data_IF_393943664114
#
_entry.id   IF_393943664114
#
_cell.length_a   1.000
_cell.length_b   1.000
_cell.length_c   1.000
_cell.angle_alpha   90.00
_cell.angle_beta   90.00
_cell.angle_gamma   90.00
#
_symmetry.space_group_name_H-M   'P 1'
#
loop_
_entity.id
_entity.type
_entity.pdbx_description
1 polymer ?
#
# COMPACT_ATOMS: atom_id res chain seq x y z
N UNK A 1 35.39 -6.13 -45.64
CA UNK A 1 34.19 -7.66 -46.40
C UNK A 1 33.49 -7.20 -45.15
N UNK A 2 32.45 -6.37 -45.52
CA UNK A 2 31.02 -6.35 -47.00
C UNK A 2 30.09 -8.19 -46.90
N UNK A 3 29.46 -8.15 -46.76
CA UNK A 3 28.09 -7.21 -47.29
C UNK A 3 26.76 -7.67 -46.09
N UNK A 4 25.87 -6.86 -45.58
CA UNK A 4 24.74 -5.90 -46.20
C UNK A 4 24.09 -6.64 -47.22
N UNK A 5 22.27 -6.45 -47.51
CA UNK A 5 21.29 -6.83 -48.14
C UNK A 5 21.12 -8.24 -48.24
N UNK A 6 19.64 -8.89 -47.86
CA UNK A 6 18.88 -8.72 -48.86
C UNK A 6 17.53 -9.11 -47.93
N UNK A 7 16.14 -8.50 -48.45
CA UNK A 7 15.02 -8.38 -48.85
C UNK A 7 14.44 -7.36 -47.79
N UNK A 8 14.00 -6.30 -48.89
CA UNK A 8 12.56 -5.59 -48.56
C UNK A 8 12.03 -5.72 -49.91
N UNK A 9 10.82 -5.67 -49.40
CA UNK A 9 9.45 -5.09 -50.49
C UNK A 9 8.84 -6.56 -51.42
N UNK A 10 7.64 -6.69 -51.17
CA UNK A 10 6.40 -6.87 -51.99
C UNK A 10 4.94 -7.24 -51.30
N UNK A 11 3.97 -7.18 -51.38
CA UNK A 11 3.33 -5.68 -51.74
C UNK A 11 2.38 -5.89 -51.45
N UNK A 12 1.41 -4.58 -51.43
CA UNK A 12 -0.20 -4.16 -51.63
C UNK A 12 -0.87 -4.76 -52.01
N UNK A 13 -2.38 -5.42 -51.37
CA UNK A 13 -3.62 -5.19 -52.01
C UNK A 13 -4.29 -5.28 -50.87
N UNK A 14 -5.47 -5.11 -50.33
CA UNK A 14 -7.13 -4.10 -50.48
C UNK A 14 -7.24 -2.70 -49.82
N UNK A 15 -7.39 -1.98 -50.75
CA UNK A 15 -8.45 -1.21 -50.56
C UNK A 15 -10.11 -0.89 -51.44
N UNK A 16 -11.14 -0.82 -50.60
CA UNK A 16 -11.57 0.05 -51.36
C UNK A 16 -13.56 -1.13 -51.17
N UNK A 17 -14.48 0.01 -50.37
CA UNK A 17 -16.04 0.65 -51.06
C UNK A 17 -16.60 1.15 -49.68
N UNK A 18 -16.57 2.13 -49.75
CA UNK A 18 -17.93 2.78 -49.01
C UNK A 18 -17.67 4.01 -48.63
N UNK A 19 -18.07 5.25 -49.25
CA UNK A 19 -18.42 6.32 -49.15
C UNK A 19 -19.64 6.98 -50.01
N UNK A 20 -20.74 7.01 -49.69
CA UNK A 20 -21.51 7.78 -50.70
C UNK A 20 -22.82 8.86 -49.96
N UNK A 21 -23.02 10.24 -50.41
CA UNK A 21 -24.46 10.66 -49.96
C UNK A 21 -24.25 11.35 -48.82
N UNK A 22 -23.65 12.93 -49.15
CA UNK A 22 -25.05 14.17 -49.65
C UNK A 22 -25.61 14.46 -48.54
N UNK A 23 -25.82 15.78 -47.70
CA UNK A 23 -26.00 17.13 -48.71
C UNK A 23 -25.55 18.54 -48.32
N UNK A 24 -24.92 19.12 -48.59
CA UNK A 24 -24.95 21.05 -48.77
C UNK A 24 -25.89 21.43 -47.94
N UNK A 25 -25.48 23.01 -48.14
CA UNK A 25 -26.06 24.40 -47.86
C UNK A 25 -26.42 24.86 -46.67
N UNK A 26 -26.64 26.00 -45.83
CA UNK A 26 -26.19 27.19 -46.92
C UNK A 26 -26.18 28.21 -45.79
N UNK A 27 -25.96 29.71 -46.07
CA UNK A 27 -25.98 30.92 -45.80
C UNK A 27 -25.47 31.35 -44.57
N UNK A 28 -25.03 32.35 -44.28
CA UNK A 28 -25.08 34.10 -44.02
C UNK A 28 -24.87 34.90 -42.93
N UNK A 29 -23.99 35.88 -42.64
CA UNK A 29 -23.85 37.01 -41.44
C UNK A 29 -25.39 37.80 -41.65
N UNK A 30 -25.11 39.09 -40.65
CA UNK A 30 -24.62 39.56 -39.43
C UNK A 30 -25.52 40.26 -38.56
N UNK A 31 -25.12 40.66 -37.68
CA UNK A 31 -25.58 41.77 -36.46
C UNK A 31 -26.30 42.77 -36.59
N UNK A 32 -27.18 43.16 -35.55
CA UNK A 32 -27.95 44.42 -35.10
C UNK A 32 -27.71 44.25 -33.41
N UNK A 33 -27.49 45.40 -32.12
CA UNK A 33 -27.24 46.39 -32.00
C UNK A 33 -28.76 47.34 -31.24
N UNK A 34 -28.20 47.56 -29.88
CA UNK A 34 -29.05 48.61 -29.67
C UNK A 34 -30.37 48.38 -28.54
N UNK A 35 -30.23 48.49 -27.35
CA UNK A 35 -31.38 49.21 -26.93
C UNK A 35 -30.63 50.21 -25.54
N UNK A 36 -30.54 51.11 -25.26
CA UNK A 36 -30.61 52.09 -24.45
C UNK A 36 -31.38 53.11 -23.72
N UNK A 37 -32.28 53.53 -22.66
CA UNK A 37 -33.33 54.17 -22.34
C UNK A 37 -33.04 54.06 -21.08
N UNK A 38 -32.13 55.69 -20.37
CA UNK A 38 -32.79 56.51 -19.96
C UNK A 38 -33.61 56.45 -18.57
N UNK A 39 -33.05 57.53 -17.58
CA UNK A 39 -33.83 57.62 -16.61
C UNK A 39 -34.90 58.57 -16.53
N UNK A 40 -35.27 58.81 -14.75
CA UNK A 40 -36.07 60.28 -14.79
C UNK A 40 -35.37 60.69 -13.20
N UNK A 41 -34.57 62.05 -13.59
CA UNK A 41 -34.10 62.71 -12.26
C UNK A 41 -35.54 62.83 -11.41
N UNK A 42 -35.00 63.20 -10.01
CA UNK A 42 -35.27 63.94 -8.99
C UNK A 42 -34.68 64.11 -7.78
N UNK A 43 -34.28 65.29 -7.85
CA UNK A 43 -32.90 65.73 -6.51
C UNK A 43 -34.10 65.89 -4.94
N UNK A 44 -33.50 65.58 -4.05
CA UNK A 44 -33.01 65.98 -2.68
C UNK A 44 -32.11 65.68 -1.55
N UNK A 45 -31.74 66.45 -1.28
CA UNK A 45 -31.32 66.90 0.24
C UNK A 45 -30.24 65.15 0.64
N UNK A 46 -29.23 65.78 1.15
CA UNK A 46 -28.23 65.92 1.71
C UNK A 46 -28.84 65.36 3.42
N UNK A 47 -29.02 64.29 3.89
CA UNK A 47 -28.49 64.09 5.10
C UNK A 47 -27.75 62.78 5.22
N UNK A 48 -26.42 62.97 5.94
CA UNK A 48 -25.12 61.58 6.25
C UNK A 48 -25.92 61.01 7.05
N UNK A 49 -25.79 59.23 6.58
CA UNK A 49 -26.23 58.49 7.38
C UNK A 49 -24.47 57.84 7.32
N UNK A 50 -24.54 57.84 9.45
CA UNK A 50 -23.27 56.71 8.85
C UNK A 50 -23.22 55.08 8.67
N UNK A 51 -22.42 54.75 8.06
CA UNK A 51 -22.23 53.36 7.58
C UNK A 51 -22.53 52.49 8.36
N UNK A 52 -23.03 51.30 7.95
CA UNK A 52 -22.91 50.42 9.19
C UNK A 52 -21.99 50.01 9.33
N UNK A 53 -20.23 49.78 10.29
CA UNK A 53 -19.90 49.15 10.08
C UNK A 53 -20.29 47.50 10.31
N UNK A 54 -19.90 46.79 9.20
CA UNK A 54 -19.62 45.65 9.61
C UNK A 54 -19.00 44.72 10.85
N UNK A 55 -19.69 44.08 11.35
CA UNK A 55 -19.01 43.54 12.36
C UNK A 55 -17.88 43.10 11.79
N UNK A 56 -16.49 42.99 12.35
CA UNK A 56 -15.33 42.23 11.49
C UNK A 56 -15.38 40.63 12.32
N UNK A 57 -15.60 39.89 11.13
CA UNK A 57 -15.77 38.47 11.50
C UNK A 57 -14.35 38.10 12.12
N UNK A 58 -14.90 37.97 13.60
CA UNK A 58 -13.46 37.20 14.00
C UNK A 58 -13.51 35.83 13.83
N UNK A 59 -12.33 35.92 12.37
CA UNK A 59 -12.19 34.49 11.92
C UNK A 59 -11.09 34.29 13.31
N UNK A 60 -11.22 32.66 13.54
CA UNK A 60 -9.58 32.26 14.56
C UNK A 60 -8.66 32.84 13.66
N UNK A 61 -7.99 33.84 14.45
CA UNK A 61 -6.41 33.56 14.21
C UNK A 61 -5.67 32.45 14.19
N UNK A 62 -6.26 31.32 12.72
CA UNK A 62 -5.60 30.59 12.74
C UNK A 62 -4.17 30.50 12.24
N UNK A 63 -2.80 30.49 13.16
CA UNK A 63 -1.81 30.14 13.06
C UNK A 63 -1.59 29.24 12.22
N UNK A 64 -0.48 29.88 10.69
CA UNK A 64 -0.43 29.25 9.47
C UNK A 64 0.21 28.06 9.61
N UNK A 65 0.21 27.16 8.91
CA UNK A 65 0.98 25.91 8.89
C UNK A 65 2.33 26.11 8.03
N UNK A 66 2.92 25.72 8.36
CA UNK A 66 4.80 25.40 7.46
C UNK A 66 4.78 24.32 7.24
N UNK A 67 5.27 23.51 6.26
CA UNK A 67 5.84 22.47 6.15
C UNK A 67 7.43 22.42 5.85
N UNK A 68 7.89 21.67 6.15
CA UNK A 68 10.15 21.51 6.27
C UNK A 68 10.90 20.03 6.15
N UNK A 69 11.11 20.32 5.16
CA UNK A 69 12.06 19.06 4.41
C UNK A 69 12.42 18.06 5.85
N UNK A 70 12.71 17.27 6.06
CA UNK A 70 13.08 16.17 7.16
C UNK A 70 14.85 16.13 6.04
N UNK A 71 15.83 17.38 6.80
CA UNK A 71 17.49 17.11 6.69
C UNK A 71 18.50 17.19 7.51
N UNK A 72 18.07 16.44 8.56
CA UNK A 72 19.17 16.25 10.10
C UNK A 72 18.45 14.76 10.22
N UNK A 73 19.58 13.74 10.93
CA UNK A 73 19.24 12.93 11.49
C UNK A 73 18.35 12.77 12.91
N UNK A 74 18.04 13.90 13.35
CA UNK A 74 17.06 14.65 14.35
C UNK A 74 15.85 15.02 13.87
N UNK A 75 15.70 15.58 12.81
CA UNK A 75 14.57 15.39 11.76
C UNK A 75 13.86 13.97 11.74
N UNK A 76 14.86 13.29 11.38
CA UNK A 76 14.11 11.75 10.74
C UNK A 76 13.82 10.94 12.13
N UNK A 77 14.43 11.26 13.46
CA UNK A 77 14.30 10.67 14.57
C UNK A 77 12.87 11.14 15.10
N UNK A 78 12.82 12.61 14.82
CA UNK A 78 11.09 13.09 14.88
C UNK A 78 10.09 12.71 13.99
N UNK A 79 10.19 12.45 12.54
CA UNK A 79 9.17 12.02 11.72
C UNK A 79 9.23 10.62 12.36
N UNK A 80 9.63 10.07 12.52
CA UNK A 80 9.99 8.70 13.34
C UNK A 80 8.53 8.29 14.14
N UNK A 81 9.11 9.00 15.19
CA UNK A 81 8.43 9.17 16.64
C UNK A 81 6.80 10.22 16.35
N UNK A 82 6.67 10.84 15.57
CA UNK A 82 5.20 11.37 15.31
C UNK A 82 4.07 11.38 15.55
N UNK A 83 3.82 9.92 14.48
CA UNK A 83 2.18 9.06 14.61
C UNK A 83 2.09 8.96 16.45
N UNK A 84 2.88 8.60 17.02
CA UNK A 84 3.27 8.23 18.57
C UNK A 84 2.80 9.27 19.37
N UNK A 85 3.19 10.27 18.89
CA UNK A 85 3.00 12.07 19.31
C UNK A 85 1.41 12.15 19.16
N UNK A 86 1.19 11.92 17.97
CA UNK A 86 -0.17 12.67 17.73
C UNK A 86 -1.21 11.69 17.79
N UNK A 87 -1.50 10.15 18.06
CA UNK A 87 -2.01 9.98 18.58
C UNK A 87 -1.97 8.91 19.81
N UNK A 88 -0.86 9.81 20.72
CA UNK A 88 -0.95 9.18 22.02
C UNK A 88 -2.39 8.86 22.88
N UNK A 89 -2.86 8.07 23.11
CA UNK A 89 -3.99 7.77 24.04
C UNK A 89 -5.11 7.88 23.23
N UNK A 90 -5.31 7.24 21.60
CA UNK A 90 -6.48 7.31 20.83
C UNK A 90 -6.70 5.45 21.15
N UNK A 91 -7.96 5.16 21.13
CA UNK A 91 -8.47 3.91 20.93
C UNK A 91 -7.83 3.08 19.98
N UNK A 92 -7.52 1.75 20.01
CA UNK A 92 -6.88 0.94 19.28
C UNK A 92 -5.54 1.49 18.14
N UNK A 93 -5.00 2.24 18.76
CA UNK A 93 -3.46 2.69 18.34
C UNK A 93 -2.46 2.18 19.11
N UNK A 94 -2.00 1.03 18.26
CA UNK A 94 -0.57 1.23 19.09
C UNK A 94 1.02 1.57 18.37
N UNK A 95 1.71 2.12 19.06
CA UNK A 95 2.75 2.82 17.66
C UNK A 95 3.88 1.48 17.45
N UNK A 96 4.59 1.49 16.43
CA UNK A 96 5.11 0.36 16.22
C UNK A 96 6.52 0.68 16.76
N UNK A 97 7.66 -0.27 16.94
CA UNK A 97 9.29 0.24 17.28
C UNK A 97 9.86 0.85 16.68
N UNK A 98 9.98 2.41 17.39
CA UNK A 98 10.76 3.14 16.92
C UNK A 98 12.38 2.43 15.75
N UNK A 99 12.36 1.11 16.37
CA UNK A 99 13.78 0.63 15.84
C UNK A 99 13.26 -0.09 14.20
N UNK A 100 11.97 -0.78 14.04
CA UNK A 100 11.58 -0.89 12.72
C UNK A 100 11.50 0.29 11.76
N UNK A 101 10.77 1.61 12.46
CA UNK A 101 10.78 2.38 11.65
C UNK A 101 12.12 3.36 10.97
N UNK A 102 13.08 3.14 12.08
CA UNK A 102 14.01 3.52 11.48
C UNK A 102 14.86 2.60 10.27
N UNK A 103 14.74 1.19 10.34
CA UNK A 103 15.27 0.55 9.51
C UNK A 103 14.66 0.34 8.23
N UNK A 104 13.39 0.95 8.03
CA UNK A 104 12.21 0.89 7.41
C UNK A 104 13.06 2.93 6.75
N UNK A 105 13.03 3.76 7.12
CA UNK A 105 12.87 5.65 6.46
C UNK A 105 14.56 5.76 6.64
N UNK A 106 15.51 4.87 6.80
CA UNK A 106 16.96 5.26 7.24
C UNK A 106 17.45 4.98 5.73
N UNK A 107 18.08 6.01 4.85
CA UNK A 107 18.97 5.14 3.40
C UNK A 107 19.68 5.01 3.86
N UNK A 108 20.66 4.12 4.68
CA UNK A 108 21.63 3.56 5.04
C UNK A 108 21.55 2.38 5.34
N UNK A 109 20.00 2.27 5.54
CA UNK A 109 19.53 0.60 5.84
C UNK A 109 18.42 0.09 4.73
N UNK A 110 17.82 0.79 4.09
CA UNK A 110 16.80 0.26 3.26
C UNK A 110 17.11 0.14 1.80
N UNK A 111 16.83 -1.32 1.24
CA UNK A 111 17.70 -1.20 -0.05
C UNK A 111 16.26 0.04 -1.16
N UNK A 112 15.39 0.80 -0.75
CA UNK A 112 14.76 1.13 -1.81
C UNK A 112 14.97 2.43 -2.34
N UNK A 113 16.15 2.90 -1.48
CA UNK A 113 16.54 4.06 -1.72
C UNK A 113 18.07 4.64 -2.93
N UNK A 114 18.36 2.78 -3.65
CA UNK A 114 19.00 2.53 -4.33
C UNK A 114 18.63 2.98 -6.03
N UNK A 115 16.84 3.18 -5.78
CA UNK A 115 16.17 3.30 -7.15
C UNK A 115 15.23 4.30 -6.81
N UNK A 116 15.13 4.44 -5.77
CA UNK A 116 13.63 5.62 -5.47
C UNK A 116 14.35 6.69 -4.61
N UNK A 117 14.09 7.99 -5.38
CA UNK A 117 14.02 9.32 -4.54
C UNK A 117 12.76 9.38 -3.44
N UNK A 118 13.05 9.85 -2.43
CA UNK A 118 12.40 10.05 -1.04
C UNK A 118 11.90 10.92 -0.14
N UNK A 119 11.42 11.67 -0.44
CA UNK A 119 11.33 13.22 0.26
C UNK A 119 10.62 12.97 1.69
N UNK A 120 11.13 13.23 2.76
CA UNK A 120 9.67 12.88 3.81
C UNK A 120 9.86 14.76 4.49
N UNK A 121 8.64 15.58 4.79
CA UNK A 121 7.97 16.56 5.17
C UNK A 121 7.59 16.68 6.76
N UNK A 122 7.56 17.49 7.29
CA UNK A 122 6.82 17.92 8.71
C UNK A 122 6.30 19.01 8.60
N UNK A 123 4.97 19.29 8.66
CA UNK A 123 4.11 20.24 9.35
C UNK A 123 4.27 20.67 10.76
N UNK A 124 4.31 21.88 10.67
CA UNK A 124 4.77 22.64 12.32
C UNK A 124 3.40 23.55 12.22
N UNK A 125 3.08 24.15 13.66
CA UNK A 125 2.29 25.14 13.88
C UNK A 125 2.53 25.67 15.65
N UNK A 126 2.90 26.79 15.34
CA UNK A 126 3.68 27.25 16.67
C UNK A 126 4.95 26.40 17.25
N UNK A 127 5.77 26.11 16.50
CA UNK A 127 6.67 25.22 16.52
C UNK A 127 6.54 24.10 17.44
N UNK A 128 5.24 23.70 16.81
CA UNK A 128 4.81 22.10 16.98
C UNK A 128 4.91 21.10 16.01
N UNK A 129 5.38 20.14 15.81
CA UNK A 129 5.07 18.90 15.02
C UNK A 129 3.56 19.23 15.02
N UNK A 130 3.01 19.61 13.69
CA UNK A 130 1.02 18.73 13.62
C UNK A 130 0.63 17.37 12.66
N UNK A 131 2.05 16.96 11.90
CA UNK A 131 1.82 16.18 11.05
C UNK A 131 2.94 15.90 10.50
N UNK A 132 3.28 15.17 9.36
CA UNK A 132 4.11 14.38 8.56
C UNK A 132 3.51 13.66 7.18
N UNK A 133 4.94 13.73 6.05
CA UNK A 133 4.20 12.78 5.22
C UNK A 133 5.20 12.98 4.19
N UNK A 134 5.31 11.84 3.55
CA UNK A 134 6.62 11.43 2.62
C UNK A 134 6.28 11.22 0.99
N UNK A 135 7.17 11.50 0.49
CA UNK A 135 6.79 11.75 -1.69
C UNK A 135 7.59 11.12 -1.90
N UNK A 136 7.17 10.09 -3.13
CA UNK A 136 8.15 9.07 -3.13
C UNK A 136 8.59 9.11 -4.96
N UNK A 137 9.56 8.95 -5.60
CA UNK A 137 9.23 8.83 -7.19
C UNK A 137 10.64 7.30 -7.09
N UNK A 138 10.07 6.57 -7.40
CA UNK A 138 10.27 5.10 -7.21
C UNK A 138 10.79 4.78 -9.05
N UNK A 139 12.32 5.10 -9.37
CA UNK A 139 12.81 4.79 -10.99
C UNK A 139 12.27 3.13 -11.29
N UNK A 140 11.85 1.95 -10.22
CA UNK A 140 11.67 0.87 -11.05
C UNK A 140 10.21 0.83 -10.86
N UNK A 141 8.97 1.29 -10.33
CA UNK A 141 7.93 1.54 -10.36
C UNK A 141 8.11 2.09 -12.01
N UNK A 142 8.88 3.23 -12.66
CA UNK A 142 8.01 4.02 -13.36
C UNK A 142 8.71 3.15 -14.84
N UNK A 143 9.60 2.07 -14.84
CA UNK A 143 10.25 1.09 -15.90
C UNK A 143 9.18 0.39 -15.51
N UNK A 144 8.61 -0.30 -14.51
CA UNK A 144 7.19 -0.91 -14.55
C UNK A 144 6.33 -0.48 -15.40
N UNK A 145 5.73 0.96 -15.25
CA UNK A 145 4.84 1.01 -15.26
C UNK A 145 4.64 2.61 -16.70
N UNK A 146 3.84 2.05 -17.20
CA UNK A 146 3.94 3.25 -18.38
C UNK A 146 3.12 4.55 -18.58
N UNK A 147 3.25 5.07 -17.22
CA UNK A 147 2.77 6.22 -16.31
C UNK A 147 3.65 7.06 -15.23
N UNK A 148 4.05 8.21 -15.28
CA UNK A 148 4.90 8.90 -14.46
C UNK A 148 3.95 9.30 -13.31
N UNK A 149 4.06 7.77 -12.17
CA UNK A 149 3.05 8.40 -11.19
C UNK A 149 4.02 8.39 -9.91
N UNK A 150 4.21 9.15 -8.43
CA UNK A 150 4.62 9.65 -7.65
C UNK A 150 3.84 9.07 -6.55
N UNK A 151 4.70 8.31 -5.51
CA UNK A 151 3.36 8.41 -4.43
C UNK A 151 3.64 9.36 -3.56
N UNK A 152 2.59 9.47 -2.54
CA UNK A 152 2.44 9.79 -1.25
C UNK A 152 2.51 8.70 -0.01
N UNK A 153 2.88 8.60 1.15
CA UNK A 153 2.54 8.08 2.20
C UNK A 153 2.93 8.57 3.49
N UNK A 154 3.28 7.48 4.45
CA UNK A 154 3.85 8.38 5.75
C UNK A 154 2.98 9.48 6.10
N UNK A 155 1.62 9.36 5.87
CA UNK A 155 0.93 10.23 6.26
C UNK A 155 0.48 9.83 7.89
N UNK A 156 0.85 11.68 8.56
CA UNK A 156 0.17 11.08 9.92
C UNK A 156 -0.26 13.10 10.01
N UNK A 157 -1.20 13.02 10.74
CA UNK A 157 -1.72 14.63 10.70
C UNK A 157 -2.82 14.80 12.11
N UNK A 158 -2.51 15.45 12.34
CA UNK A 158 -4.08 15.76 13.55
C UNK A 158 -5.02 15.97 12.54
N UNK A 159 -6.29 15.81 12.60
CA UNK A 159 -7.16 15.78 12.16
C UNK A 159 -8.00 17.07 11.40
N UNK A 160 -7.36 17.87 10.82
CA UNK A 160 -7.64 19.51 10.66
C UNK A 160 -7.45 19.46 9.52
N UNK A 161 -8.17 20.07 8.07
CA UNK A 161 -8.40 20.00 6.50
C UNK A 161 -6.95 21.16 6.41
N UNK A 162 -7.01 22.13 7.05
CA UNK A 162 -5.43 23.12 7.01
C UNK A 162 -4.10 22.51 6.96
N UNK A 163 -4.42 21.46 7.84
CA UNK A 163 -2.76 20.55 8.22
C UNK A 163 -2.54 19.34 7.08
N UNK A 164 -3.61 18.25 6.83
CA UNK A 164 -3.53 17.34 5.97
C UNK A 164 -3.19 18.00 4.52
N UNK A 165 -4.08 19.41 4.31
CA UNK A 165 -3.92 20.47 2.88
C UNK A 165 -2.34 20.75 2.60
N UNK A 166 -2.00 21.09 3.80
CA UNK A 166 -0.72 21.64 3.71
C UNK A 166 0.33 20.49 3.16
N UNK A 167 0.37 19.35 4.18
CA UNK A 167 1.31 18.20 3.69
C UNK A 167 0.74 17.32 2.41
N UNK A 168 -0.42 17.47 1.65
CA UNK A 168 -0.62 16.21 0.70
C UNK A 168 0.03 17.94 -0.77
N UNK A 169 -0.64 19.12 -0.64
CA UNK A 169 0.40 20.05 -1.16
C UNK A 169 1.53 20.23 -1.52
N UNK A 170 2.66 19.92 -0.40
CA UNK A 170 3.79 20.18 -0.17
C UNK A 170 4.27 18.59 -1.42
N UNK A 171 3.54 17.93 -1.02
CA UNK A 171 4.26 16.42 -1.94
C UNK A 171 4.03 16.63 -3.21
N UNK A 172 2.59 17.04 -3.57
CA UNK A 172 2.64 17.31 -4.43
C UNK A 172 3.18 18.08 -5.70
N UNK A 173 3.07 19.44 -5.44
CA UNK A 173 4.52 20.15 -5.45
C UNK A 173 5.61 19.83 -5.60
N UNK A 174 6.81 18.69 -4.92
CA UNK A 174 7.64 18.14 -4.76
C UNK A 174 7.98 16.99 -6.31
N UNK A 175 6.36 16.12 -6.27
CA UNK A 175 6.24 15.21 -7.06
C UNK A 175 6.42 15.99 -8.42
N UNK A 176 5.48 17.17 -8.87
CA UNK A 176 5.62 17.77 -10.26
C UNK A 176 7.07 18.41 -10.53
N UNK A 177 7.53 18.48 -9.65
CA UNK A 177 8.79 19.35 -9.89
C UNK A 177 9.75 17.87 -9.97
N UNK A 178 10.03 16.55 -9.76
CA UNK A 178 9.98 15.38 -10.10
C UNK A 178 9.62 14.60 -11.36
N UNK A 179 8.72 15.57 -12.13
CA UNK A 179 8.10 15.52 -13.40
C UNK A 179 6.63 14.48 -13.54
N UNK A 180 6.27 14.21 -12.08
CA UNK A 180 5.26 13.38 -12.44
C UNK A 180 3.73 14.15 -12.63
N UNK A 181 3.28 12.86 -13.04
CA UNK A 181 1.74 13.46 -13.69
C UNK A 181 0.43 13.29 -13.12
N UNK A 182 0.97 12.02 -11.60
CA UNK A 182 -0.28 11.49 -10.80
C UNK A 182 0.40 11.61 -9.81
N UNK A 183 -0.13 11.37 -8.72
CA UNK A 183 0.25 11.14 -7.23
C UNK A 183 -0.43 10.23 -6.46
N UNK A 184 -0.13 8.84 -5.96
CA UNK A 184 -1.11 8.03 -5.41
C UNK A 184 -0.43 7.06 -4.54
N UNK A 185 -1.84 7.21 -3.29
CA UNK A 185 -1.36 7.01 -1.99
C UNK A 185 -1.93 6.65 -0.85
N UNK A 186 -1.92 6.43 -0.08
CA UNK A 186 -0.76 6.32 0.65
C UNK A 186 -0.23 4.87 0.66
N UNK A 187 1.38 5.14 0.51
CA UNK A 187 2.03 4.07 0.20
C UNK A 187 3.41 4.37 0.79
N UNK A 188 3.84 4.15 1.88
CA UNK A 188 5.23 4.31 2.94
C UNK A 188 6.32 3.66 2.13
N UNK A 189 7.11 4.85 1.72
CA UNK A 189 8.46 4.76 1.02
C UNK A 189 8.07 3.51 -0.74
N UNK A 190 7.39 2.52 -0.72
CA UNK A 190 6.96 1.79 -2.06
C UNK A 190 5.86 0.31 -1.73
N UNK A 191 5.93 -0.13 -2.94
CA UNK A 191 4.98 -0.96 -2.94
C UNK A 191 5.01 -2.17 -2.42
N UNK A 192 6.01 -2.43 -1.63
CA UNK A 192 6.30 -3.55 -0.72
C UNK A 192 6.46 -2.98 1.10
N UNK A 193 6.29 -1.99 0.51
CA UNK A 193 5.92 -1.07 2.19
C UNK A 193 4.35 -0.93 2.53
N UNK A 194 3.89 -0.16 3.54
CA UNK A 194 2.63 -0.01 4.30
C UNK A 194 1.80 0.76 3.06
N UNK A 195 0.76 -0.12 2.85
CA UNK A 195 0.18 1.05 1.42
C UNK A 195 -1.53 0.88 2.13
N UNK A 196 -2.08 1.87 1.69
CA UNK A 196 -3.60 2.38 1.85
C UNK A 196 -3.87 2.82 3.15
N UNK A 197 -5.04 3.77 3.15
CA UNK A 197 -5.37 4.48 4.58
C UNK A 197 -6.47 3.49 4.81
N UNK A 198 -6.28 3.33 6.42
CA UNK A 198 -7.09 2.47 7.16
C UNK A 198 -8.51 3.53 7.04
N UNK A 199 -9.50 2.52 6.73
CA UNK A 199 -10.69 3.50 6.48
C UNK A 199 -11.46 2.68 7.57
N UNK A 200 -11.12 1.39 8.14
CA UNK A 200 -12.25 0.37 8.58
C UNK A 200 -11.18 -0.62 9.58
N UNK A 201 -10.88 -0.78 10.59
CA UNK A 201 -10.73 -1.26 11.62
C UNK A 201 -9.75 -1.03 12.71
N UNK A 202 -10.03 0.09 13.09
CA UNK A 202 -9.13 0.97 13.71
C UNK A 202 -8.89 -0.08 15.79
N UNK A 203 -10.14 -0.47 15.49
CA UNK A 203 -10.31 -1.16 17.04
C UNK A 203 -9.83 -2.35 16.79
N UNK A 204 -9.26 -3.16 15.09
CA UNK A 204 -8.63 -4.34 15.60
C UNK A 204 -7.21 -4.49 16.04
N UNK A 205 -6.93 -5.50 16.33
CA UNK A 205 -5.41 -5.58 17.04
C UNK A 205 -4.24 -5.17 15.66
N UNK A 206 -3.19 -4.13 16.50
CA UNK A 206 -2.59 -4.18 15.39
C UNK A 206 -1.69 -5.17 14.83
N UNK A 207 -1.43 -5.36 13.50
CA UNK A 207 -0.51 -6.38 12.84
C UNK A 207 0.53 -6.21 11.82
N UNK A 208 1.46 -6.45 11.69
CA UNK A 208 2.57 -6.26 11.02
C UNK A 208 2.61 -6.01 9.76
N UNK A 209 3.50 -4.80 9.14
CA UNK A 209 3.51 -4.29 7.73
C UNK A 209 1.77 -3.68 7.55
N UNK A 210 0.96 -3.48 8.54
CA UNK A 210 -0.42 -3.12 8.29
C UNK A 210 -0.17 -1.46 9.13
N UNK A 211 -0.96 -0.20 8.54
CA UNK A 211 -0.45 0.97 8.82
C UNK A 211 -2.20 1.35 9.48
N UNK A 212 -1.95 1.85 10.46
CA UNK A 212 -3.23 2.36 11.32
C UNK A 212 -3.40 3.89 10.97
N UNK A 213 -4.36 4.52 10.97
CA UNK A 213 -4.98 5.34 10.84
C UNK A 213 -6.01 6.06 11.27
N UNK A 214 -5.96 8.08 12.02
CA UNK A 214 -7.27 8.59 12.56
C UNK A 214 -8.86 8.39 11.17
N UNK A 215 -9.86 7.86 11.92
CA UNK A 215 -10.97 7.58 10.80
C UNK A 215 -11.39 8.52 9.90
N UNK A 216 -10.81 9.89 10.86
CA UNK A 216 -10.93 11.36 10.22
C UNK A 216 -10.11 11.76 8.70
N UNK A 217 -9.20 11.03 8.60
CA UNK A 217 -8.36 11.46 7.63
C UNK A 217 -8.86 11.09 6.26
N UNK A 218 -9.70 9.47 5.96
CA UNK A 218 -10.69 9.40 5.28
C UNK A 218 -11.27 10.53 4.21
N UNK A 219 -11.88 10.86 5.09
CA UNK A 219 -12.73 12.05 4.83
C UNK A 219 -12.22 13.46 4.22
N UNK A 220 -11.27 13.54 5.21
CA UNK A 220 -10.30 14.71 4.78
C UNK A 220 -9.55 14.77 3.58
N UNK A 221 -8.90 13.21 3.13
CA UNK A 221 -7.94 13.16 1.94
C UNK A 221 -9.24 13.11 0.89
N UNK A 222 -10.70 12.86 0.62
CA UNK A 222 -11.17 12.63 -0.11
C UNK A 222 -11.85 13.72 -0.32
N UNK A 223 -12.41 14.65 0.32
CA UNK A 223 -12.21 16.28 0.68
C UNK A 223 -11.54 17.22 -0.33
N UNK A 224 -9.90 16.68 -0.38
CA UNK A 224 -9.04 17.73 -1.11
C UNK A 224 -8.79 17.07 -2.35
N UNK A 225 -9.86 16.38 -2.95
CA UNK A 225 -10.00 15.95 -4.60
C UNK A 225 -8.69 14.68 -4.95
N UNK A 226 -8.85 14.05 -3.61
CA UNK A 226 -8.08 12.54 -4.18
C UNK A 226 -9.22 11.42 -4.33
N UNK A 227 -9.24 10.97 -5.41
CA UNK A 227 -10.20 9.98 -5.73
C UNK A 227 -10.07 8.71 -5.21
N UNK A 228 -10.69 7.54 -4.52
CA UNK A 228 -10.31 6.31 -4.28
C UNK A 228 -10.09 5.17 -5.54
N UNK A 229 -9.50 4.57 -5.65
CA UNK A 229 -8.58 3.63 -6.73
C UNK A 229 -8.84 2.03 -6.36
N UNK A 230 -8.35 1.68 -5.22
CA UNK A 230 -8.56 0.12 -4.89
C UNK A 230 -8.72 0.37 -3.21
N UNK A 231 -9.40 -0.91 -2.51
CA UNK A 231 -9.45 -1.09 -1.28
C UNK A 231 -8.78 -2.57 -1.24
N UNK A 232 -7.59 -2.67 0.16
CA UNK A 232 -6.91 -3.69 -0.10
C UNK A 232 -7.61 -4.09 1.53
N UNK A 233 -8.11 -5.29 1.70
CA UNK A 233 -9.43 -6.14 1.98
C UNK A 233 -7.88 -7.34 3.17
N UNK A 234 -8.55 -7.07 4.45
CA UNK A 234 -7.67 -7.92 5.61
C UNK A 234 -8.88 -8.74 5.84
N UNK A 235 -8.86 -10.33 6.69
CA UNK A 235 -9.42 -10.68 6.99
C UNK A 235 -9.02 -11.17 8.19
N UNK A 236 -9.47 -11.21 9.39
CA UNK A 236 -8.59 -12.16 10.60
C UNK A 236 -9.52 -13.67 10.55
N UNK A 237 -8.44 -15.01 10.49
CA UNK A 237 -8.93 -16.15 11.03
C UNK A 237 -8.31 -16.64 12.11
N UNK A 238 -9.85 -17.13 12.86
CA UNK A 238 -9.33 -17.32 13.91
C UNK A 238 -9.11 -19.03 14.21
N UNK A 239 -7.61 -19.51 14.38
CA UNK A 239 -7.16 -20.69 14.35
C UNK A 239 -7.75 -21.72 15.83
N UNK A 240 -9.48 -22.33 15.63
CA UNK A 240 -9.86 -23.13 16.55
C UNK A 240 -9.83 -24.22 16.56
N UNK A 241 -9.99 -24.87 17.19
CA UNK A 241 -10.26 -26.40 17.03
C UNK A 241 -11.10 -27.43 16.02
N UNK A 242 -12.21 -26.49 15.84
CA UNK A 242 -13.11 -26.92 14.20
C UNK A 242 -12.39 -26.29 13.09
N UNK A 243 -11.49 -25.64 12.91
CA UNK A 243 -10.86 -25.08 11.99
C UNK A 243 -10.60 -26.11 10.63
N UNK A 244 -9.94 -27.21 11.46
CA UNK A 244 -9.80 -28.49 10.52
C UNK A 244 -11.08 -29.37 9.87
N UNK A 245 -12.27 -29.21 10.40
CA UNK A 245 -13.57 -29.65 9.97
C UNK A 245 -14.07 -28.35 8.61
N UNK A 246 -13.52 -27.68 9.10
CA UNK A 246 -14.40 -26.42 8.00
C UNK A 246 -13.37 -26.93 6.27
N UNK A 247 -12.47 -27.87 6.37
CA UNK A 247 -12.16 -28.23 4.93
C UNK A 247 -11.92 -27.36 3.71
N UNK A 248 -10.67 -26.70 3.65
CA UNK A 248 -11.07 -25.60 2.19
C UNK A 248 -10.22 -26.75 1.07
N UNK A 249 -9.71 -27.66 1.48
CA UNK A 249 -9.59 -29.16 0.67
C UNK A 249 -10.37 -30.43 0.62
N UNK A 250 -10.80 -31.09 -0.52
CA UNK A 250 -11.47 -32.31 -0.35
C UNK A 250 -10.29 -32.98 0.35
N UNK A 251 -10.68 -34.09 1.10
CA UNK A 251 -10.01 -35.44 1.81
C UNK A 251 -8.91 -35.86 0.77
N UNK A 252 -9.99 -36.24 -0.55
CA UNK A 252 -9.02 -36.97 -1.79
C UNK A 252 -7.94 -36.46 -2.36
N UNK A 253 -7.52 -34.80 -2.43
CA UNK A 253 -6.65 -34.06 -2.67
C UNK A 253 -5.41 -33.81 -2.01
N UNK A 254 -4.40 -35.17 -1.75
CA UNK A 254 -3.35 -35.17 -1.17
C UNK A 254 -2.20 -35.35 -2.46
N UNK A 255 -1.13 -34.12 -2.12
CA UNK A 255 0.26 -33.99 -2.63
C UNK A 255 0.88 -35.18 -2.73
N UNK A 256 1.08 -35.62 -3.98
CA UNK A 256 2.15 -36.98 -4.03
C UNK A 256 1.04 -38.46 -4.50
N UNK A 257 -0.37 -38.12 -4.64
CA UNK A 257 -1.30 -39.12 -4.68
C UNK A 257 -2.15 -39.14 -5.95
N UNK A 258 -2.39 -39.96 -6.47
CA UNK A 258 -3.68 -39.61 -7.68
C UNK A 258 -3.12 -38.63 -8.79
N UNK A 259 -3.61 -37.81 -9.01
CA UNK A 259 -3.75 -36.74 -10.03
C UNK A 259 -2.78 -35.77 -9.47
N UNK A 260 -2.10 -35.75 -7.75
CA UNK A 260 -1.46 -34.70 -7.84
C UNK A 260 -0.26 -35.89 -7.42
N UNK A 261 0.46 -36.77 -8.18
CA UNK A 261 1.35 -37.56 -8.00
C UNK A 261 2.86 -36.87 -7.57
N UNK A 262 2.57 -35.96 -8.95
CA UNK A 262 3.81 -35.12 -9.43
C UNK A 262 4.10 -33.73 -8.33
N UNK A 263 3.63 -33.58 -7.59
CA UNK A 263 3.21 -32.03 -6.45
C UNK A 263 3.49 -32.80 -5.08
N UNK A 264 4.67 -31.76 -4.60
CA UNK A 264 5.30 -32.05 -3.40
C UNK A 264 5.08 -30.95 -2.96
N UNK A 265 5.75 -31.05 -1.33
CA UNK A 265 5.51 -30.35 -0.29
C UNK A 265 7.46 -30.09 0.16
N UNK A 266 7.68 -29.24 -0.19
CA UNK A 266 9.33 -29.44 0.34
C UNK A 266 9.34 -29.10 1.63
N UNK A 267 10.78 -29.61 2.49
CA UNK A 267 10.94 -28.95 3.74
C UNK A 267 12.05 -28.73 4.06
N UNK A 268 11.70 -27.23 3.93
CA UNK A 268 13.52 -26.17 4.39
C UNK A 268 13.72 -25.89 5.26
N UNK A 269 14.60 -26.35 5.45
CA UNK A 269 15.63 -25.80 7.02
C UNK A 269 15.81 -24.05 6.71
N UNK A 270 16.13 -23.32 8.02
CA UNK A 270 15.85 -22.02 8.15
C UNK A 270 17.23 -21.38 7.01
N UNK A 271 18.80 -22.52 6.79
CA UNK A 271 19.29 -21.86 6.07
C UNK A 271 18.70 -22.06 4.70
N UNK A 272 18.19 -23.08 4.47
CA UNK A 272 17.54 -23.37 3.07
C UNK A 272 17.19 -22.06 2.50
N UNK A 273 15.87 -21.73 3.76
CA UNK A 273 14.87 -20.32 2.76
C UNK A 273 16.04 -19.48 3.12
N UNK A 274 17.00 -19.39 3.93
CA UNK A 274 17.55 -17.95 3.63
C UNK A 274 18.44 -18.22 2.31
N UNK A 275 19.08 -19.06 1.92
CA UNK A 275 19.71 -19.49 0.55
C UNK A 275 18.67 -19.63 -0.71
N UNK A 276 17.50 -19.53 -0.36
CA UNK A 276 16.26 -19.37 -1.74
C UNK A 276 16.20 -18.14 -1.85
N UNK A 277 16.76 -17.13 -1.47
CA UNK A 277 16.09 -15.77 -2.16
C UNK A 277 16.09 -15.56 -3.30
N UNK A 278 16.78 -15.72 -4.51
CA UNK A 278 16.64 -15.50 -5.90
C UNK A 278 15.39 -16.27 -6.00
N UNK A 279 15.46 -17.44 -5.84
CA UNK A 279 13.63 -18.53 -6.21
C UNK A 279 12.67 -17.69 -5.82
N UNK A 280 12.65 -17.52 -4.54
CA UNK A 280 11.65 -16.56 -3.74
C UNK A 280 11.46 -15.43 -4.90
N UNK A 281 12.24 -14.64 -4.82
CA UNK A 281 12.27 -13.29 -5.64
C UNK A 281 11.63 -13.72 -6.82
N UNK A 282 11.95 -14.61 -7.90
CA UNK A 282 11.74 -15.14 -8.85
C UNK A 282 10.22 -15.17 -9.34
N UNK A 283 10.05 -16.30 -8.08
CA UNK A 283 8.75 -16.61 -7.98
C UNK A 283 7.50 -15.66 -7.40
N UNK A 284 7.91 -14.86 -6.52
CA UNK A 284 7.26 -13.82 -6.43
C UNK A 284 6.95 -12.77 -7.43
N UNK A 285 7.65 -12.31 -8.21
CA UNK A 285 7.84 -11.35 -9.28
C UNK A 285 7.24 -12.10 -10.50
N UNK A 286 6.84 -13.34 -10.65
CA UNK A 286 6.53 -14.04 -11.69
C UNK A 286 4.85 -13.85 -11.29
N UNK A 287 4.43 -14.35 -10.25
CA UNK A 287 2.94 -14.05 -9.88
C UNK A 287 2.40 -12.99 -9.38
N UNK A 288 3.29 -11.94 -9.17
CA UNK A 288 2.50 -10.99 -9.11
C UNK A 288 2.55 -9.86 -10.12
N UNK A 289 3.56 -10.31 -11.46
CA UNK A 289 3.48 -9.33 -12.44
C UNK A 289 1.64 -9.05 -12.89
N UNK A 290 1.50 -8.01 -13.58
CA UNK A 290 0.44 -7.47 -13.61
C UNK A 290 -0.39 -6.73 -12.62
N UNK A 291 -0.07 -7.09 -11.42
CA UNK A 291 -1.12 -7.07 -10.60
C UNK A 291 -1.12 -5.33 -10.08
N UNK A 292 -2.19 -4.35 -9.61
CA UNK A 292 -2.27 -3.63 -9.08
C UNK A 292 -0.84 -2.65 -8.74
N UNK A 293 -0.53 -1.61 -9.00
CA UNK A 293 0.91 -0.97 -7.91
C UNK A 293 2.01 -1.75 -8.31
N UNK A 294 1.77 -3.09 -8.81
CA UNK A 294 3.49 -3.76 -8.52
C UNK A 294 4.75 -3.35 -9.14
N UNK A 295 5.76 -3.52 -8.30
CA UNK A 295 6.97 -2.99 -8.65
C UNK A 295 7.90 -4.22 -8.51
N UNK A 296 8.26 -4.39 -9.44
CA UNK A 296 9.31 -5.98 -9.48
C UNK A 296 10.64 -5.66 -8.14
N UNK A 297 10.23 -6.74 -7.20
CA UNK A 297 11.55 -6.81 -6.23
C UNK A 297 12.45 -7.44 -6.75
N UNK A 298 13.88 -6.70 -6.52
CA UNK A 298 15.29 -6.39 -6.84
C UNK A 298 15.72 -7.45 -5.85
N UNK A 299 16.91 -7.89 -6.10
CA UNK A 299 17.61 -8.97 -5.27
C UNK A 299 18.18 -8.44 -3.91
N UNK A 300 18.47 -7.66 -4.11
CA UNK A 300 18.96 -6.61 -2.57
C UNK A 300 17.74 -6.10 -1.50
N UNK A 301 16.62 -6.21 -1.56
CA UNK A 301 15.88 -6.06 -1.49
C UNK A 301 15.03 -7.52 -0.64
N UNK A 302 14.80 -8.26 -1.41
CA UNK A 302 15.02 -9.91 -1.14
C UNK A 302 15.58 -9.67 0.07
N UNK A 303 16.77 -9.51 -0.17
CA UNK A 303 18.19 -10.11 0.77
C UNK A 303 17.97 -9.32 2.30
N UNK A 304 17.64 -8.28 2.00
CA UNK A 304 17.19 -6.91 2.89
C UNK A 304 16.10 -7.88 3.82
N UNK A 305 14.87 -8.41 3.23
CA UNK A 305 13.89 -8.91 4.08
C UNK A 305 13.91 -10.02 4.35
N UNK A 306 14.99 -11.03 4.11
CA UNK A 306 15.26 -12.25 4.43
C UNK A 306 15.99 -12.28 6.07
N UNK A 307 17.07 -10.96 6.15
CA UNK A 307 17.91 -10.68 6.98
C UNK A 307 17.09 -10.04 8.23
N UNK A 308 16.18 -9.28 7.99
CA UNK A 308 14.95 -8.69 9.23
C UNK A 308 14.06 -10.14 9.47
N UNK A 309 13.65 -10.73 8.47
CA UNK A 309 12.74 -11.68 9.07
C UNK A 309 13.03 -12.99 9.54
N UNK A 310 14.35 -13.51 9.46
CA UNK A 310 15.50 -14.08 10.17
C UNK A 310 15.20 -14.39 11.65
N UNK A 311 15.29 -13.26 12.29
CA UNK A 311 14.96 -13.58 13.39
C UNK A 311 13.91 -14.21 14.20
N UNK A 312 12.50 -14.08 13.41
CA UNK A 312 11.12 -14.30 13.88
C UNK A 312 11.02 -15.19 13.07
N UNK A 313 11.30 -16.02 11.91
CA UNK A 313 10.84 -17.12 11.12
C UNK A 313 11.96 -18.46 11.86
N UNK A 314 10.93 -19.20 11.55
CA UNK A 314 10.88 -20.88 11.62
C UNK A 314 10.61 -21.29 10.55
N UNK A 315 11.06 -22.89 10.16
CA UNK A 315 10.98 -23.40 8.97
C UNK A 315 9.06 -23.57 8.75
N UNK A 316 8.61 -24.16 9.31
CA UNK A 316 7.38 -24.03 9.67
C UNK A 316 6.04 -22.47 9.06
N UNK A 317 6.97 -21.79 8.69
CA UNK A 317 6.15 -20.24 8.30
C UNK A 317 6.59 -20.96 6.69
N UNK A 318 7.00 -21.20 6.55
CA UNK A 318 7.49 -21.24 4.93
C UNK A 318 6.95 -22.34 4.18
N UNK A 319 6.16 -22.66 3.18
CA UNK A 319 5.90 -23.43 2.47
C UNK A 319 5.88 -23.48 0.86
N UNK A 320 6.62 -24.81 0.41
CA UNK A 320 7.03 -24.51 -0.67
C UNK A 320 6.23 -25.97 -1.31
N UNK A 321 5.74 -25.32 -2.40
CA UNK A 321 4.55 -26.85 -3.30
C UNK A 321 5.36 -26.45 -4.45
N UNK A 322 6.19 -28.10 -5.10
CA UNK A 322 6.75 -28.48 -6.01
C UNK A 322 6.11 -29.08 -7.12
N UNK A 323 5.76 -28.43 -8.34
CA UNK A 323 5.02 -29.44 -9.38
C UNK A 323 6.29 -29.99 -10.86
N UNK A 324 6.17 -31.18 -10.65
CA UNK A 324 7.54 -31.74 -11.75
C UNK A 324 8.84 -31.41 -11.32
N UNK A 325 9.50 -31.29 -9.63
CA UNK A 325 11.08 -30.99 -9.45
C UNK A 325 11.15 -29.10 -9.35
N UNK A 326 10.14 -28.74 -10.05
CA UNK A 326 10.35 -27.29 -9.64
C UNK A 326 9.28 -26.39 -9.01
N UNK A 327 9.51 -25.41 -8.45
CA UNK A 327 8.93 -24.48 -7.73
C UNK A 327 7.56 -23.99 -7.80
N UNK A 328 6.50 -24.14 -7.37
CA UNK A 328 4.98 -23.84 -8.67
C UNK A 328 4.10 -23.19 -7.77
N UNK A 329 4.23 -23.05 -6.18
CA UNK A 329 3.33 -21.93 -5.02
C UNK A 329 4.15 -22.18 -4.29
N UNK A 330 3.88 -20.92 -3.39
CA UNK A 330 4.70 -20.95 -2.15
C UNK A 330 3.71 -19.85 -1.10
N UNK A 331 3.80 -19.83 -0.29
CA UNK A 331 3.23 -19.09 0.95
C UNK A 331 4.05 -18.90 2.52
N UNK A 332 4.19 -17.58 2.89
CA UNK A 332 4.90 -17.10 4.09
C UNK A 332 4.16 -16.83 5.07
N UNK A 333 4.12 -16.61 5.92
CA UNK A 333 3.41 -16.28 7.26
C UNK A 333 4.51 -15.76 8.37
N UNK A 334 4.09 -14.57 8.92
CA UNK A 334 5.28 -13.62 9.69
C UNK A 334 4.31 -13.29 10.84
N UNK A 335 5.64 -13.66 11.86
CA UNK A 335 4.83 -13.83 13.47
C UNK A 335 5.00 -12.44 13.40
N UNK A 336 3.30 -11.82 14.67
CA UNK A 336 3.27 -10.48 14.39
C UNK A 336 4.17 -10.04 15.70
N UNK A 337 5.16 -9.16 15.30
CA UNK A 337 6.08 -8.62 16.37
C UNK A 337 5.28 -7.69 17.70
N UNK A 338 4.42 -6.90 17.17
CA UNK A 338 3.11 -6.29 18.07
C UNK A 338 3.04 -7.29 19.70
N UNK A 339 3.04 -8.59 19.32
CA UNK A 339 2.40 -9.44 20.66
C UNK A 339 3.83 -9.18 21.15
N UNK A 340 4.90 -9.17 20.92
CA UNK A 340 6.07 -9.43 22.33
C UNK A 340 6.17 -8.11 22.10
N UNK A 341 5.76 -6.94 21.33
CA UNK A 341 6.26 -5.57 21.64
C UNK A 341 4.72 -5.21 22.95
N UNK A 342 3.82 -5.95 23.54
CA UNK A 342 2.81 -5.68 24.22
C UNK A 342 3.29 -5.19 25.63
N UNK A 343 2.82 -3.79 26.01
CA UNK A 343 3.23 -3.35 27.01
C UNK A 343 4.50 -2.66 26.89
N UNK A 344 5.59 -2.36 25.91
CA UNK A 344 6.33 -1.70 25.45
C UNK A 344 6.24 -0.75 24.41
N UNK A 345 6.31 0.56 24.81
CA UNK A 345 6.47 2.05 24.28
C UNK A 345 7.66 1.79 22.68
N UNK A 346 6.86 2.56 21.56
CA UNK A 346 7.52 2.31 20.43
C UNK A 346 9.59 2.59 21.07
N UNK A 347 9.24 3.32 22.13
CA UNK A 347 11.31 3.01 22.38
C UNK A 347 11.67 2.37 23.53
N UNK A 348 11.83 1.29 23.70
CA UNK A 348 11.73 0.34 24.78
C UNK A 348 13.03 1.14 25.70
N UNK A 349 12.40 1.08 27.22
CA UNK A 349 13.69 0.72 28.43
C UNK A 349 14.80 -0.15 28.21
N UNK A 350 15.62 -0.39 28.68
CA UNK A 350 16.73 -1.53 29.25
C UNK A 350 16.09 -2.74 29.75
N UNK A 351 15.27 -2.49 30.74
CA UNK A 351 13.96 -4.08 31.15
C UNK A 351 13.20 -3.86 29.94
N UNK A 352 12.69 -2.77 29.40
CA UNK A 352 11.81 -3.18 27.71
C UNK A 352 12.77 -4.37 26.97
N UNK A 353 14.11 -3.77 26.53
CA UNK A 353 14.67 -4.62 25.58
C UNK A 353 15.10 -6.16 26.56
N UNK A 354 15.49 -6.53 27.95
CA UNK A 354 15.44 -7.53 28.16
C UNK A 354 13.94 -8.57 28.13
N UNK A 355 12.72 -7.99 28.16
CA UNK A 355 11.61 -8.30 28.00
C UNK A 355 11.06 -8.77 26.88
N UNK A 356 11.62 -8.09 25.58
CA UNK A 356 11.42 -8.42 24.13
C UNK A 356 12.08 -9.08 23.52
N UNK A 357 13.62 -9.33 23.91
CA UNK A 357 14.31 -10.36 23.77
C UNK A 357 14.07 -11.66 24.46
N UNK A 358 13.43 -11.74 25.62
CA UNK A 358 13.26 -13.17 26.44
C UNK A 358 11.72 -13.35 25.35
N UNK A 359 10.72 -12.77 25.63
CA UNK A 359 9.43 -13.14 24.81
C UNK A 359 9.75 -13.59 23.05
N UNK A 360 10.94 -12.94 22.34
CA UNK A 360 11.37 -13.29 21.03
C UNK A 360 12.37 -14.62 21.01
N UNK A 361 12.89 -14.65 21.59
CA UNK A 361 14.18 -16.17 22.13
C UNK A 361 12.60 -17.33 22.87
N UNK A 362 11.44 -17.12 23.39
CA UNK A 362 10.34 -17.72 23.99
C UNK A 362 9.54 -18.05 22.48
N UNK A 363 9.81 -17.35 21.39
CA UNK A 363 8.74 -17.21 20.18
C UNK A 363 6.90 -16.96 20.96
N UNK A 364 6.98 -15.91 22.09
CA UNK A 364 5.92 -15.40 22.13
C UNK A 364 4.94 -14.80 21.75
N UNK A 365 4.44 -15.33 20.04
CA UNK A 365 3.38 -14.59 19.44
C UNK A 365 2.46 -15.59 19.30
N UNK A 366 0.98 -14.19 19.12
CA UNK A 366 -0.67 -15.06 19.74
C UNK A 366 -0.94 -15.18 18.38
N UNK A 367 -0.60 -14.20 17.03
CA UNK A 367 -1.09 -13.71 16.12
C UNK A 367 0.12 -13.97 14.92
N UNK A 368 -0.08 -13.71 13.93
CA UNK A 368 0.78 -13.87 12.21
C UNK A 368 0.22 -13.42 11.07
N UNK A 369 0.57 -12.96 10.42
CA UNK A 369 0.11 -12.65 9.09
C UNK A 369 0.72 -13.71 7.87
N UNK A 370 -0.42 -13.95 7.02
CA UNK A 370 0.48 -14.42 5.77
C UNK A 370 0.56 -13.27 4.87
N UNK A 371 1.84 -13.23 4.60
CA UNK A 371 2.38 -11.99 3.43
C UNK A 371 2.56 -11.97 2.08
N UNK A 372 2.61 -13.94 1.88
CA UNK A 372 2.92 -13.73 0.65
C UNK A 372 1.84 -15.57 0.57
N UNK A 373 1.37 -15.39 -0.64
CA UNK A 373 0.70 -16.54 -1.13
C UNK A 373 0.85 -16.47 -2.83
N UNK A 374 1.60 -16.81 -3.40
CA UNK A 374 1.96 -17.39 -4.99
C UNK A 374 1.95 -18.07 -5.28
N UNK A 375 1.34 -17.84 -6.42
CA UNK A 375 1.61 -19.15 -7.83
C UNK A 375 1.98 -18.88 -8.88
N UNK A 376 2.85 -19.34 -9.47
CA UNK A 376 3.52 -19.73 -10.76
C UNK A 376 2.54 -19.63 -11.89
N UNK A 377 3.30 -18.41 -12.87
CA UNK A 377 2.46 -18.47 -14.09
C UNK A 377 2.46 -19.89 -15.12
N UNK A 378 3.63 -20.50 -14.89
CA UNK A 378 3.64 -21.84 -15.23
C UNK A 378 2.58 -22.62 -15.43
N UNK A 379 2.08 -22.60 -14.13
CA UNK A 379 0.56 -23.42 -13.83
C UNK A 379 -0.85 -22.86 -13.29
N UNK A 380 -0.20 -21.48 -13.90
CA UNK A 380 -1.92 -20.40 -13.54
C UNK A 380 -2.62 -21.10 -15.05
N UNK A 381 -3.71 -20.58 -14.74
CA UNK A 381 -4.88 -21.29 -15.51
C UNK A 381 -5.65 -22.56 -16.11
N UNK A 382 -4.62 -23.50 -15.41
CA UNK A 382 -4.56 -24.83 -15.04
C UNK A 382 -5.55 -25.45 -13.95
N UNK A 383 -5.98 -26.49 -13.99
CA UNK A 383 -6.84 -26.92 -12.52
C UNK A 383 -5.61 -27.46 -11.70
N UNK A 384 -4.72 -27.54 -12.08
CA UNK A 384 -3.86 -27.83 -10.58
C UNK A 384 -3.47 -26.44 -10.58
N UNK A 385 -3.51 -25.55 -11.00
CA UNK A 385 -2.39 -24.23 -10.50
C UNK A 385 -3.79 -23.56 -9.52
N UNK A 386 -5.39 -23.83 -10.25
CA UNK A 386 -6.23 -22.94 -9.02
C UNK A 386 -6.55 -24.36 -7.61
N UNK A 387 -5.86 -25.22 -7.56
CA UNK A 387 -5.90 -25.91 -6.42
C UNK A 387 -4.70 -25.57 -5.58
N UNK A 388 -3.86 -25.05 -5.87
CA UNK A 388 -1.98 -24.90 -5.52
C UNK A 388 -2.56 -23.55 -4.47
N UNK A 389 -3.49 -22.72 -4.21
CA UNK A 389 -3.22 -21.80 -2.92
C UNK A 389 -4.07 -22.67 -2.10
N UNK A 390 -4.97 -23.43 -2.60
CA UNK A 390 -5.86 -23.93 -0.98
C UNK A 390 -4.64 -24.83 -0.59
N UNK A 391 -4.21 -25.80 -1.12
CA UNK A 391 -3.07 -26.48 -1.07
C UNK A 391 -1.90 -25.98 -0.23
N UNK A 392 -1.47 -24.73 -0.49
CA UNK A 392 -0.50 -24.09 0.49
C UNK A 392 -1.40 -23.76 1.97
N UNK A 393 -2.30 -23.06 1.74
CA UNK A 393 -3.32 -22.63 3.03
C UNK A 393 -3.24 -24.11 4.15
N UNK A 394 -4.03 -25.63 3.48
CA UNK A 394 -4.03 -26.42 3.94
C UNK A 394 -2.52 -26.65 4.73
N UNK A 395 -1.80 -26.83 4.14
CA UNK A 395 0.03 -26.93 4.44
C UNK A 395 0.06 -26.37 5.18
N UNK A 396 0.01 -24.85 5.54
CA UNK A 396 0.07 -23.76 6.99
C UNK A 396 -0.63 -24.26 7.80
N UNK A 397 -2.24 -24.48 7.59
CA UNK A 397 -2.91 -25.07 8.77
C UNK A 397 -2.59 -26.31 9.22
N UNK A 398 -1.66 -27.35 8.64
CA UNK A 398 -1.73 -28.27 9.59
C UNK A 398 -0.35 -28.00 10.16
N UNK A 399 0.80 -27.15 9.27
CA UNK A 399 1.82 -26.79 10.41
C UNK A 399 1.86 -26.07 11.73
N UNK A 400 0.55 -25.02 11.51
CA UNK A 400 0.25 -24.70 12.70
C UNK A 400 0.16 -25.20 14.00
N UNK A 401 -0.19 -26.32 14.15
CA UNK A 401 -0.24 -27.63 15.44
C UNK A 401 1.61 -27.53 16.06
N UNK A 402 2.70 -26.79 15.59
CA UNK A 402 3.49 -26.60 17.01
C UNK A 402 3.91 -25.28 16.73
N UNK A 403 3.05 -24.32 16.39
CA UNK A 403 3.25 -22.80 16.78
C UNK A 403 2.07 -22.35 17.81
N UNK A 404 2.36 -21.19 18.18
CA UNK A 404 1.47 -20.63 19.35
C UNK A 404 0.06 -19.98 18.65
N UNK A 405 -0.16 -19.70 17.56
CA UNK A 405 -1.08 -19.00 16.86
C UNK A 405 -2.33 -19.40 17.44
N UNK A 406 -3.35 -18.19 17.51
CA UNK A 406 -4.74 -18.00 17.79
C UNK A 406 -5.08 -17.20 16.50
N UNK A 407 -4.54 -16.66 16.42
CA UNK A 407 -5.49 -15.62 14.84
C UNK A 407 -4.26 -15.43 13.87
N UNK A 408 -4.66 -15.96 12.81
CA UNK A 408 -3.88 -15.46 11.43
C UNK A 408 -4.58 -13.91 10.42
N UNK A 409 -4.01 -13.20 10.35
CA UNK A 409 -4.62 -12.40 9.34
C UNK A 409 -3.91 -12.51 7.57
N UNK A 410 -5.31 -12.56 6.70
CA UNK A 410 -5.02 -13.36 5.48
C UNK A 410 -5.00 -11.35 4.33
N UNK A 411 -4.47 -11.49 4.02
CA UNK A 411 -4.20 -9.77 3.77
C UNK A 411 -2.75 -9.28 3.47
N UNK A 412 -2.61 -8.22 2.73
CA UNK A 412 -3.80 -7.88 1.40
C UNK A 412 -4.65 -8.25 0.35
N UNK A 413 -5.47 -8.49 0.34
CA UNK A 413 -5.92 -9.07 -1.04
C UNK A 413 -6.98 -7.71 -1.98
N UNK A 414 -6.67 -7.48 -3.24
CA UNK A 414 -7.31 -6.67 -3.68
C UNK A 414 -8.50 -6.80 -3.64
N UNK A 415 -9.34 -5.38 -3.52
CA UNK A 415 -11.19 -5.50 -3.79
C UNK A 415 -11.44 -6.38 -5.41
N UNK A 416 -11.03 -6.31 -6.60
CA UNK A 416 -10.79 -6.66 -7.34
C UNK A 416 -10.01 -8.36 -7.88
N UNK A 417 -9.09 -8.84 -6.69
CA UNK A 417 -8.84 -10.51 -6.75
C UNK A 417 -10.15 -11.44 -6.06
N UNK A 418 -11.11 -11.15 -7.22
CA UNK A 418 -12.12 -12.74 -7.39
C UNK A 418 -11.84 -13.93 -6.37
N UNK A 419 -10.49 -14.50 -7.58
CA UNK A 419 -10.28 -15.86 -7.21
C UNK A 419 -10.22 -15.66 -5.54
N UNK A 420 -9.49 -14.70 -5.12
CA UNK A 420 -8.61 -15.18 -3.52
C UNK A 420 -9.30 -14.46 -2.64
N UNK A 421 -10.67 -13.30 -3.08
CA UNK A 421 -11.76 -13.23 -1.85
C UNK A 421 -12.81 -14.42 -2.09
N UNK A 422 -13.18 -15.35 -2.86
CA UNK A 422 -13.97 -16.66 -3.18
C UNK A 422 -13.20 -17.49 -1.99
N UNK A 423 -11.93 -17.70 -2.05
CA UNK A 423 -11.93 -18.72 -1.28
C UNK A 423 -11.36 -18.34 0.35
N UNK A 424 -10.96 -17.33 0.48
CA UNK A 424 -10.79 -16.79 1.76
C UNK A 424 -12.25 -16.37 2.65
N UNK A 425 -13.44 -15.89 1.63
CA UNK A 425 -14.79 -15.58 2.24
C UNK A 425 -15.16 -16.94 2.51
N UNK A 426 -14.93 -18.86 2.37
CA UNK A 426 -15.33 -19.75 2.79
C UNK A 426 -14.81 -20.07 4.50
N UNK A 427 -13.55 -19.36 4.12
CA UNK A 427 -12.82 -19.06 6.00
C UNK A 427 -13.73 -18.40 6.86
N UNK A 428 -13.57 -17.28 5.99
CA UNK A 428 -13.85 -15.96 6.72
C UNK A 428 -14.81 -14.75 5.97
N UNK A 429 -16.22 -14.58 6.47
CA UNK A 429 -17.26 -14.20 5.94
C UNK A 429 -16.98 -12.63 5.03
N UNK A 430 -15.98 -11.67 6.02
CA UNK A 430 -16.23 -10.53 5.96
C UNK A 430 -14.68 -10.10 6.30
N UNK A 431 -14.14 -9.01 5.69
CA UNK A 431 -13.07 -8.36 6.10
C UNK A 431 -12.93 -7.65 7.22
N UNK A 432 -11.80 -8.13 8.52
CA UNK A 432 -11.83 -6.90 9.85
C UNK A 432 -11.18 -5.69 9.53
N UNK A 433 -10.58 -5.64 8.03
CA UNK A 433 -10.03 -4.31 8.26
C UNK A 433 -9.91 -4.27 6.55
N UNK A 434 -10.04 -2.68 6.42
CA UNK A 434 -10.03 -1.98 4.80
C UNK A 434 -9.04 -1.02 4.98
N UNK A 435 -8.32 -0.69 3.89
CA UNK A 435 -7.27 0.20 3.19
C UNK A 435 -7.60 0.66 2.34
N UNK A 436 -7.55 2.13 1.97
CA UNK A 436 -7.84 2.37 0.86
C UNK A 436 -6.84 3.51 0.34
N UNK A 437 -6.62 2.93 -1.45
CA UNK A 437 -5.74 3.49 -1.96
C UNK A 437 -6.29 4.70 -2.72
N UNK A 438 -5.80 6.47 -2.97
CA UNK A 438 -6.03 7.15 -3.56
C UNK A 438 -5.21 7.35 -4.68
N UNK A 439 -5.73 8.30 -5.69
CA UNK A 439 -4.89 9.39 -6.76
C UNK A 439 -5.21 10.56 -6.79
N UNK A 440 -4.65 11.51 -7.34
CA UNK A 440 -5.09 12.44 -7.91
C UNK A 440 -4.24 13.01 -9.46
N UNK A 441 -5.13 13.65 -9.83
CA UNK A 441 -3.77 14.15 -10.69
C UNK A 441 -3.42 15.31 -10.86
N UNK A 442 -2.19 15.59 -11.16
CA UNK A 442 -0.86 16.76 -10.49
C UNK A 442 -0.55 17.34 -11.13
N UNK A 443 -0.57 16.81 -12.60
CA UNK A 443 0.09 17.32 -14.41
C UNK A 443 -0.82 19.08 -14.18
N UNK A 444 0.15 19.92 -14.76
CA UNK A 444 -0.21 21.17 -15.32
C UNK A 444 -0.84 21.31 -16.00
#
# INVERSE_FOLDING_TARGET
>A
MSEAEDLRQFDADQADAGHAGSTQADTDHPAERHSATVAPKHSHDMRSFPSPSSPAQDRPNVTPVTVRPVISRNDLKLFIRLPRILYKGRDGYVPPLDMEQNDLLNPAKNGIYRHASVRCFIAWRDNKPVGRISAVVDGKALEAWDEKIGWFGALDAVSETGVVKALLDTAETWLRDQGMVRMRGPVTLGYHGESGLMITGQNEPPMIGTPWHPPELNGLIAALGFEPTRDLLTFKLDLTEDLDERHIVPGALKPGEGKLGDVTVSHLSKKQIAAQGEVLRSLYNDAWAGTYNFVPLQSYEMEGLIQQLKLVLRPEHYVQIDHAGEPAAMALVVPNVFDIARGIDGAPSPLGWARLGARLLGHRFDSARVILLGVSHKVRGTLLGALMPSLAIDELIRRRATLPYKTVELGWILDTNTPMLNLVRRLVPEPNKVHRMYEKDIAQ
#
